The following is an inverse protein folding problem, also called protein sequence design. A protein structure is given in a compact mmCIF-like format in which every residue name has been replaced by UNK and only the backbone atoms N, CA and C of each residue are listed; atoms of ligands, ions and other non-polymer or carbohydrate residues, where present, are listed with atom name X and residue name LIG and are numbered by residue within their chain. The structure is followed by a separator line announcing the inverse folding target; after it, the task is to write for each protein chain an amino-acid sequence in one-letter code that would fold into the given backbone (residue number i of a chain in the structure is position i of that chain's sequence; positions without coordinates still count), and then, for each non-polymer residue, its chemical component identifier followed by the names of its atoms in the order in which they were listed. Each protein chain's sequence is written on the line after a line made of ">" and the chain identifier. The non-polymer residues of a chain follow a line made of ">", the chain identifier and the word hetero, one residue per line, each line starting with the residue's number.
data_IF_321275587241
#
_entry.id   IF_321275587241
#
_cell.length_a   1.000
_cell.length_b   1.000
_cell.length_c   1.000
_cell.angle_alpha   90.00
_cell.angle_beta   90.00
_cell.angle_gamma   90.00
#
_symmetry.space_group_name_H-M   'P 1'
#
loop_
_entity.id
_entity.type
_entity.pdbx_description
1 polymer ?
#
# COMPACT_ATOMS: atom_id res chain seq x y z
N UNK A 1 16.27 11.08 13.21
CA UNK A 1 14.23 11.44 12.85
C UNK A 1 13.35 10.30 12.55
N UNK A 2 13.03 9.05 13.61
CA UNK A 2 12.56 8.11 13.23
C UNK A 2 11.33 8.03 12.18
N UNK A 3 11.00 7.53 11.61
CA UNK A 3 10.09 7.00 10.49
C UNK A 3 8.69 7.42 11.29
N UNK A 4 8.79 7.31 12.74
CA UNK A 4 7.26 7.48 13.35
C UNK A 4 7.28 9.21 13.89
N UNK A 5 8.15 9.82 13.41
CA UNK A 5 8.21 11.37 13.71
C UNK A 5 7.81 12.38 12.83
N UNK A 6 7.31 11.99 11.55
CA UNK A 6 6.88 12.76 10.33
C UNK A 6 5.90 12.97 10.47
N UNK A 7 5.45 14.05 10.34
CA UNK A 7 3.58 14.53 9.66
C UNK A 7 2.89 13.91 9.06
N UNK A 8 2.30 13.43 9.24
CA UNK A 8 0.57 13.40 8.17
C UNK A 8 0.16 14.58 7.75
N UNK A 9 -0.25 13.92 6.73
CA UNK A 9 -1.23 15.31 5.87
C UNK A 9 -2.73 15.22 5.99
N UNK A 10 -3.72 15.53 7.26
CA UNK A 10 -4.95 15.72 7.43
C UNK A 10 -5.57 16.20 6.26
N UNK A 11 -6.62 15.67 6.04
CA UNK A 11 -7.45 15.90 4.86
C UNK A 11 -9.00 15.77 5.30
N UNK A 12 -9.78 17.16 4.35
CA UNK A 12 -11.41 16.78 3.86
C UNK A 12 -11.72 15.36 3.11
N UNK A 13 -12.79 15.11 3.10
CA UNK A 13 -13.52 14.29 2.22
C UNK A 13 -12.87 14.72 0.76
N UNK A 14 -12.98 15.83 0.54
CA UNK A 14 -12.87 16.73 -0.89
C UNK A 14 -10.84 16.38 -1.38
N UNK A 15 -10.04 16.13 -0.50
CA UNK A 15 -8.67 15.62 -0.47
C UNK A 15 -8.01 17.22 -0.32
N UNK A 16 -8.88 18.20 0.54
CA UNK A 16 -7.74 19.67 0.77
C UNK A 16 -7.43 19.31 1.47
N UNK A 17 -5.97 19.89 2.05
CA UNK A 17 -5.35 19.63 3.02
C UNK A 17 -5.96 20.67 4.24
N UNK A 18 -6.17 20.12 5.37
CA UNK A 18 -6.55 20.95 6.48
C UNK A 18 -5.60 20.98 7.97
N UNK A 19 -4.54 20.24 7.78
CA UNK A 19 -3.37 20.42 8.65
C UNK A 19 -2.40 19.17 8.89
N UNK A 20 -1.98 19.07 9.62
CA UNK A 20 -0.78 17.95 10.25
C UNK A 20 -1.08 17.71 11.74
N UNK A 21 -0.33 16.01 11.57
CA UNK A 21 -0.35 15.10 12.56
C UNK A 21 0.90 14.12 12.60
N UNK A 22 1.11 14.21 13.98
CA UNK A 22 2.76 13.24 14.35
C UNK A 22 1.64 11.69 13.80
N UNK A 23 2.41 10.62 13.61
CA UNK A 23 1.65 9.71 12.85
C UNK A 23 0.89 9.16 13.52
N UNK A 24 1.61 9.16 15.20
CA UNK A 24 1.58 7.72 16.39
C UNK A 24 -0.34 8.56 16.46
N UNK A 25 -0.33 9.39 16.86
CA UNK A 25 -1.16 10.61 17.16
C UNK A 25 -2.43 10.41 16.24
N UNK A 26 -2.47 10.40 14.97
CA UNK A 26 -3.22 10.63 13.60
C UNK A 26 -3.99 8.75 13.99
N UNK A 27 -3.24 7.75 14.08
CA UNK A 27 -3.65 6.28 14.19
C UNK A 27 -4.02 6.15 15.78
N UNK A 28 -4.27 7.13 16.65
CA UNK A 28 -4.70 7.11 18.01
C UNK A 28 -6.08 6.51 18.08
N UNK A 29 -7.00 5.69 18.81
CA UNK A 29 -8.42 5.60 19.02
C UNK A 29 -8.97 5.45 17.65
N UNK A 30 -9.93 6.24 17.21
CA UNK A 30 -10.57 6.23 16.04
C UNK A 30 -10.12 6.01 15.18
N UNK A 31 -8.75 7.43 14.97
CA UNK A 31 -7.82 7.52 13.94
C UNK A 31 -8.42 8.43 13.20
N UNK A 32 -7.59 9.57 12.71
CA UNK A 32 -7.86 10.96 11.83
C UNK A 32 -7.97 10.76 11.02
N UNK A 33 -8.68 11.07 10.08
CA UNK A 33 -8.30 11.08 8.47
C UNK A 33 -7.28 11.81 7.56
N UNK A 34 -6.47 11.26 6.97
CA UNK A 34 -4.99 11.72 6.64
C UNK A 34 -4.73 11.12 5.27
N UNK A 35 -3.74 11.93 4.38
CA UNK A 35 -3.29 11.17 3.21
C UNK A 35 -2.43 10.17 3.28
N UNK A 36 -3.00 9.27 2.15
CA UNK A 36 -2.15 7.64 2.03
C UNK A 36 -2.47 7.37 0.90
N UNK A 37 -1.32 6.45 0.44
CA UNK A 37 -1.30 5.76 -0.35
C UNK A 37 -0.90 4.22 -0.74
N UNK A 38 -1.34 3.63 -1.84
CA UNK A 38 -0.98 2.07 -1.44
C UNK A 38 -0.59 1.44 -3.24
N UNK A 39 0.48 0.29 -3.08
CA UNK A 39 1.44 0.20 -4.55
C UNK A 39 0.57 -1.47 -4.50
N UNK A 40 0.65 -1.66 -5.20
CA UNK A 40 0.27 -3.00 -6.62
C UNK A 40 1.50 -3.21 -7.13
N UNK A 41 2.12 -4.19 -7.07
CA UNK A 41 3.40 -4.14 -8.32
C UNK A 41 3.40 -5.41 -8.18
N UNK A 42 3.28 -5.62 -9.63
CA UNK A 42 3.34 -7.41 -10.29
C UNK A 42 4.40 -7.72 -10.90
N UNK A 43 4.96 -9.21 -11.14
CA UNK A 43 5.91 -9.25 -12.45
C UNK A 43 5.22 -9.71 -13.67
N UNK A 44 6.32 -9.75 -14.25
CA UNK A 44 5.78 -10.03 -15.68
C UNK A 44 4.85 -11.43 -15.91
N UNK A 45 4.61 -12.17 -14.75
CA UNK A 45 3.97 -13.54 -14.96
C UNK A 45 2.61 -12.82 -14.67
N UNK A 46 1.95 -11.99 -13.90
CA UNK A 46 1.37 -11.47 -13.13
C UNK A 46 0.62 -11.40 -12.03
N UNK A 47 1.89 -12.16 -11.16
CA UNK A 47 1.73 -12.33 -9.80
C UNK A 47 1.83 -10.80 -9.22
N UNK A 48 1.07 -10.82 -7.91
CA UNK A 48 1.51 -9.77 -7.29
C UNK A 48 2.31 -10.09 -6.02
N UNK A 49 3.01 -9.20 -5.76
CA UNK A 49 4.15 -9.37 -4.71
C UNK A 49 3.32 -8.61 -3.45
N UNK A 50 3.49 -9.46 -2.39
CA UNK A 50 2.78 -9.64 -1.25
C UNK A 50 3.75 -8.86 -0.37
N UNK A 51 3.70 -8.23 0.39
CA UNK A 51 4.33 -8.09 1.93
C UNK A 51 3.94 -8.48 3.25
N UNK A 52 4.85 -9.06 4.14
CA UNK A 52 4.27 -9.52 5.80
C UNK A 52 5.15 -8.44 6.22
N UNK A 53 4.24 -7.62 7.40
CA UNK A 53 4.20 -6.28 7.70
C UNK A 53 5.31 -6.95 9.18
N UNK A 54 6.27 -6.03 9.59
CA UNK A 54 7.21 -6.67 10.20
C UNK A 54 6.47 -6.19 11.19
N UNK A 55 6.77 -7.32 12.98
CA UNK A 55 6.34 -7.59 13.97
C UNK A 55 6.36 -6.49 14.98
N UNK A 56 7.30 -5.16 14.40
CA UNK A 56 7.37 -4.04 15.08
C UNK A 56 6.49 -3.11 14.40
N UNK A 57 5.73 -3.22 13.76
CA UNK A 57 4.33 -2.11 13.24
C UNK A 57 3.81 -2.62 14.75
N UNK A 58 3.11 -1.08 15.02
CA UNK A 58 2.21 -0.57 15.84
C UNK A 58 0.90 -1.33 15.77
N UNK A 59 0.17 -1.52 14.11
CA UNK A 59 -0.87 -1.61 13.78
C UNK A 59 -0.77 -2.74 12.67
N UNK A 60 -1.75 -3.95 12.94
CA UNK A 60 -1.54 -4.94 11.92
C UNK A 60 0.08 -5.72 11.66
N UNK A 61 0.82 -5.94 12.84
CA UNK A 61 1.88 -6.53 12.63
C UNK A 61 1.72 -7.60 12.32
N UNK A 62 2.65 -8.66 11.25
CA UNK A 62 2.63 -9.78 10.97
C UNK A 62 1.42 -10.15 9.72
N UNK A 63 0.71 -9.13 9.56
CA UNK A 63 -0.41 -9.09 8.33
C UNK A 63 0.34 -9.34 7.14
N UNK A 64 -0.55 -9.85 6.40
CA UNK A 64 0.52 -9.67 4.78
C UNK A 64 -1.12 -8.62 4.48
N UNK A 65 0.02 -7.87 3.46
CA UNK A 65 -0.61 -6.40 2.89
C UNK A 65 0.07 -6.25 1.66
N UNK A 66 -0.53 -5.67 0.70
CA UNK A 66 -0.02 -5.49 -0.96
C UNK A 66 1.28 -5.02 -1.03
N UNK A 67 1.95 -4.51 -1.72
CA UNK A 67 3.38 -4.42 -2.01
C UNK A 67 3.74 -3.24 -1.18
N UNK A 68 3.54 -1.91 -1.08
CA UNK A 68 4.07 -1.09 -0.09
C UNK A 68 2.46 -0.28 -0.09
N UNK A 69 2.43 0.32 1.23
CA UNK A 69 1.50 1.68 2.25
C UNK A 69 2.02 2.60 2.94
N UNK A 70 1.66 3.63 2.17
CA UNK A 70 2.54 4.76 3.36
C UNK A 70 1.94 6.04 3.08
N UNK A 71 2.49 6.80 3.46
CA UNK A 71 1.94 8.56 3.21
C UNK A 71 2.79 9.29 2.37
N UNK A 72 2.25 10.57 2.13
CA UNK A 72 3.30 11.53 1.35
C UNK A 72 3.50 12.23 2.79
N UNK A 73 4.92 13.14 2.71
CA UNK A 73 5.32 13.68 3.47
C UNK A 73 4.81 15.24 3.72
N UNK A 74 4.79 16.53 4.30
CA UNK A 74 4.00 17.48 3.76
C UNK A 74 5.26 18.34 2.50
N UNK A 75 4.56 19.13 1.63
CA UNK A 75 5.13 19.41 0.53
C UNK A 75 6.24 18.29 -0.42
N UNK A 76 5.30 17.41 -0.13
CA UNK A 76 6.06 16.06 -1.44
C UNK A 76 4.79 15.91 -2.07
N UNK A 77 5.05 15.67 -3.35
CA UNK A 77 4.36 15.49 -4.35
C UNK A 77 3.51 14.07 -4.56
N UNK A 78 2.60 13.37 -4.36
CA UNK A 78 2.21 12.43 -4.44
C UNK A 78 3.23 11.28 -5.16
N UNK A 79 3.61 11.44 -6.47
CA UNK A 79 4.92 10.94 -7.55
C UNK A 79 6.21 10.76 -6.97
N UNK A 80 6.58 11.63 -5.76
CA UNK A 80 7.68 11.73 -5.14
C UNK A 80 7.21 10.40 -4.11
N UNK A 81 6.79 10.39 -3.60
CA UNK A 81 5.98 9.99 -2.24
C UNK A 81 5.76 8.65 -2.77
N UNK A 82 5.42 7.92 -3.82
CA UNK A 82 5.01 6.38 -3.94
C UNK A 82 6.58 5.98 -4.63
N UNK A 83 7.22 6.72 -5.04
CA UNK A 83 8.37 6.22 -5.60
C UNK A 83 9.71 6.33 -4.70
N UNK A 84 10.10 6.98 -3.84
CA UNK A 84 10.25 6.80 -2.70
C UNK A 84 10.08 6.00 -1.39
N UNK A 85 9.32 5.71 -1.04
CA UNK A 85 8.92 4.56 -0.24
C UNK A 85 9.02 3.39 -1.13
N UNK A 86 8.97 2.95 -2.32
CA UNK A 86 8.76 1.65 -2.95
C UNK A 86 10.67 1.28 -2.97
N UNK A 87 11.25 2.41 -3.05
CA UNK A 87 12.63 2.39 -3.32
C UNK A 87 13.01 1.97 -1.42
N UNK A 88 12.87 2.69 -0.29
CA UNK A 88 12.89 2.41 0.98
C UNK A 88 12.34 1.21 1.90
N UNK A 89 11.48 1.07 1.00
CA UNK A 89 11.02 -0.35 1.48
C UNK A 89 11.78 -1.74 0.94
N UNK A 90 11.46 -1.70 -0.41
CA UNK A 90 11.57 -2.77 -1.13
C UNK A 90 12.88 -2.54 -2.22
N UNK A 91 13.67 -1.82 -2.46
CA UNK A 91 14.98 -1.19 -3.08
C UNK A 91 14.08 -1.40 -4.41
N UNK A 92 13.02 -0.93 -4.92
CA UNK A 92 12.54 -1.21 -6.30
C UNK A 92 12.02 0.29 -6.81
N UNK A 93 12.15 0.23 -7.91
CA UNK A 93 11.54 1.01 -9.09
C UNK A 93 10.89 0.74 -10.21
N UNK A 94 9.78 1.33 -10.59
CA UNK A 94 8.89 1.01 -11.64
C UNK A 94 8.04 2.08 -11.84
N UNK A 95 7.54 2.18 -13.23
CA UNK A 95 6.59 2.92 -13.40
C UNK A 95 5.24 2.57 -12.82
N UNK A 96 4.60 3.87 -12.27
CA UNK A 96 3.14 3.19 -11.03
C UNK A 96 2.18 4.13 -12.08
N UNK A 97 0.92 3.28 -12.33
CA UNK A 97 -0.10 3.75 -12.87
C UNK A 97 -1.10 4.13 -11.80
N UNK A 98 -1.86 5.44 -11.72
CA UNK A 98 -3.32 5.64 -10.91
C UNK A 98 -4.34 5.06 -11.26
N UNK A 99 -4.85 3.93 -10.09
CA UNK A 99 -5.85 3.33 -10.15
C UNK A 99 -8.05 3.96 -9.85
N UNK A 100 -7.57 4.12 -8.68
CA UNK A 100 -8.65 4.89 -8.07
C UNK A 100 -8.17 5.55 -6.73
N UNK A 101 -9.27 6.52 -6.09
CA UNK A 101 -9.01 7.01 -4.57
C UNK A 101 -10.03 6.91 -3.84
N UNK A 102 -9.98 6.09 -2.67
CA UNK A 102 -11.17 6.03 -1.80
C UNK A 102 -10.75 6.26 -0.66
N UNK A 103 -11.61 6.72 0.51
CA UNK A 103 -11.67 6.76 1.93
C UNK A 103 -12.01 5.36 2.55
N UNK A 104 -11.16 4.82 3.27
CA UNK A 104 -11.61 3.65 4.88
C UNK A 104 -11.41 4.07 5.92
N UNK A 105 -11.67 3.15 6.68
CA UNK A 105 -11.87 3.78 8.24
C UNK A 105 -11.36 1.83 8.75
N UNK A 106 -10.72 1.44 9.59
CA UNK A 106 -10.51 0.05 10.05
C UNK A 106 -9.99 -0.01 11.59
N UNK A 107 -10.45 -0.37 12.30
CA UNK A 107 -10.02 -0.33 13.75
C UNK A 107 -9.59 -1.46 13.97
N UNK A 108 -8.31 -1.16 14.26
CA UNK A 108 -7.37 -2.48 14.63
C UNK A 108 -7.23 -2.75 16.00
N UNK A 109 -7.99 -1.91 17.45
CA UNK A 109 -7.79 -2.60 18.82
C UNK A 109 -8.69 -1.12 19.29
N UNK A 110 -8.72 -1.07 20.60
CA UNK A 110 -9.41 -0.36 21.56
C UNK A 110 -8.41 0.46 21.26
N UNK A 111 -7.08 1.27 20.85
CA UNK A 111 -5.91 2.03 20.99
C UNK A 111 -5.98 2.40 19.90
N UNK A 112 -6.12 2.24 18.77
CA UNK A 112 -5.59 2.50 17.25
C UNK A 112 -6.73 1.92 15.80
N UNK A 113 -6.57 2.59 14.90
CA UNK A 113 -7.13 2.71 13.55
C UNK A 113 -6.32 3.49 12.12
N UNK A 114 -6.75 2.70 11.52
CA UNK A 114 -6.34 3.49 9.86
C UNK A 114 -7.80 4.03 9.60
N UNK A 115 -7.36 5.27 9.64
CA UNK A 115 -8.22 6.02 8.54
C UNK A 115 -7.73 6.87 7.54
N UNK A 116 -7.94 6.85 6.69
CA UNK A 116 -6.80 7.10 5.31
C UNK A 116 -8.19 7.43 4.27
N UNK A 117 -7.73 8.75 3.70
CA UNK A 117 -8.09 8.82 2.02
C UNK A 117 -7.00 8.51 1.17
N UNK A 118 -6.77 7.01 0.60
CA UNK A 118 -5.75 6.35 0.20
C UNK A 118 -6.04 6.17 -1.15
N UNK A 119 -4.73 6.38 -2.35
CA UNK A 119 -4.80 6.85 -3.46
C UNK A 119 -3.82 5.39 -3.87
N UNK A 120 -4.69 4.25 -5.10
CA UNK A 120 -4.02 3.23 -5.41
C UNK A 120 -3.15 3.61 -6.54
N UNK A 121 -2.52 2.60 -6.45
CA UNK A 121 -1.39 2.42 -7.98
C UNK A 121 -0.88 1.26 -8.18
N UNK A 122 -0.81 0.86 -9.70
CA UNK A 122 -0.15 -0.29 -9.57
C UNK A 122 0.95 -0.38 -11.15
N UNK A 123 2.35 -0.91 -10.53
CA UNK A 123 3.20 -0.81 -11.49
C UNK A 123 3.20 -2.74 -12.22
N UNK A 124 4.61 -2.79 -12.68
CA UNK A 124 5.13 -4.08 -13.37
C UNK A 124 6.34 -4.17 -12.94
N UNK A 125 7.17 -4.77 -11.97
CA UNK A 125 8.40 -5.27 -11.97
C UNK A 125 9.36 -6.37 -11.90
N UNK A 126 10.21 -7.04 -12.45
CA UNK A 126 10.54 -8.39 -12.25
C UNK A 126 11.73 -7.91 -11.75
N UNK A 127 12.44 -6.57 -10.90
CA UNK A 127 13.07 -6.65 -10.18
C UNK A 127 13.20 -7.16 -8.88
N UNK A 128 14.14 -7.95 -8.48
CA UNK A 128 14.50 -8.56 -6.81
C UNK A 128 14.12 -7.41 -5.91
N UNK A 129 13.43 -7.45 -4.78
CA UNK A 129 13.27 -6.71 -4.17
C UNK A 129 14.34 -6.95 -2.83
N UNK A 130 14.92 -6.02 -2.65
CA UNK A 130 16.18 -5.65 -1.27
C UNK A 130 14.98 -5.18 -0.13
N UNK A 131 14.72 -5.60 1.18
CA UNK A 131 13.91 -5.26 1.64
C UNK A 131 14.38 -4.47 2.93
N UNK A 132 13.58 -3.46 3.71
CA UNK A 132 13.97 -3.22 5.01
C UNK A 132 13.29 -3.93 6.02
N UNK A 133 14.45 -4.82 6.26
CA UNK A 133 13.59 -5.39 7.50
C UNK A 133 12.49 -4.64 8.95
N UNK A 134 13.03 -3.40 9.32
CA UNK A 134 12.16 -2.78 9.78
C UNK A 134 11.08 -2.58 9.36
N UNK A 135 10.61 -2.85 8.09
CA UNK A 135 9.33 -2.19 7.55
C UNK A 135 8.29 -4.17 7.06
N UNK A 136 9.24 -5.16 7.06
CA UNK A 136 9.18 -5.79 6.43
C UNK A 136 9.87 -7.47 7.11
N UNK A 137 8.81 -8.11 7.30
CA UNK A 137 9.04 -9.49 8.01
C UNK A 137 9.15 -10.93 6.62
N UNK A 138 8.33 -10.55 5.27
CA UNK A 138 8.39 -11.79 4.46
C UNK A 138 7.88 -11.20 3.61
N UNK A 139 8.39 -11.54 2.26
CA UNK A 139 7.72 -11.47 1.01
C UNK A 139 7.25 -12.91 -0.04
N UNK A 140 6.00 -12.68 -0.81
CA UNK A 140 5.58 -13.66 -1.63
C UNK A 140 5.35 -12.85 -2.98
N UNK A 141 5.01 -13.85 -4.00
CA UNK A 141 4.14 -13.29 -5.07
C UNK A 141 3.18 -14.40 -5.11
N UNK A 142 2.03 -13.86 -5.34
CA UNK A 142 0.80 -14.95 -5.83
C UNK A 142 0.13 -14.80 -6.97
N UNK A 143 -0.40 -15.32 -7.88
CA UNK A 143 -1.12 -15.12 -8.58
C UNK A 143 -2.22 -14.70 -8.47
N UNK A 144 -3.50 -13.76 -9.24
CA UNK A 144 -4.74 -13.17 -8.72
C UNK A 144 -5.88 -14.21 -8.29
N UNK A 145 -5.26 -15.49 -8.78
CA UNK A 145 -6.77 -16.54 -8.19
C UNK A 145 -5.96 -17.24 -7.27
N UNK A 146 -4.91 -17.59 -7.07
CA UNK A 146 -4.12 -17.84 -5.69
C UNK A 146 -4.44 -16.84 -4.52
N UNK A 147 -4.39 -15.27 -4.62
CA UNK A 147 -4.84 -14.20 -3.40
C UNK A 147 -5.93 -14.48 -3.26
N UNK A 148 -7.17 -14.29 -4.47
CA UNK A 148 -8.66 -14.89 -4.56
C UNK A 148 -8.99 -16.01 -3.42
N UNK A 149 -8.30 -16.87 -3.84
CA UNK A 149 -8.38 -17.95 -2.55
C UNK A 149 -7.93 -18.16 -1.37
N UNK A 150 -7.43 -17.45 -1.20
CA UNK A 150 -6.53 -17.53 0.56
C UNK A 150 -7.42 -16.22 1.11
N UNK A 151 -7.47 -15.58 0.35
CA UNK A 151 -8.41 -14.18 0.88
C UNK A 151 -9.74 -15.11 1.66
N UNK A 152 -10.35 -15.79 0.87
CA UNK A 152 -11.55 -16.63 0.90
C UNK A 152 -11.54 -17.55 1.77
N UNK A 153 -10.18 -17.95 2.55
CA UNK A 153 -10.35 -19.19 3.33
C UNK A 153 -9.57 -18.72 4.91
N UNK A 154 -8.80 -17.21 4.17
CA UNK A 154 -7.68 -16.97 5.81
C UNK A 154 -7.91 -15.38 5.58
N UNK A 155 -9.18 -14.79 5.61
CA UNK A 155 -9.39 -13.40 5.69
C UNK A 155 -8.73 -12.80 6.50
N UNK A 156 -8.31 -13.08 7.34
CA UNK A 156 -7.89 -12.69 9.23
C UNK A 156 -6.38 -12.48 8.86
N UNK A 157 -5.57 -13.03 8.22
CA UNK A 157 -4.22 -12.95 7.69
C UNK A 157 -3.45 -11.67 6.85
N UNK A 158 -4.46 -10.84 6.24
CA UNK A 158 -4.84 -10.19 5.35
C UNK A 158 -5.29 -8.59 5.63
N UNK A 159 -4.36 -7.78 5.45
CA UNK A 159 -5.18 -6.56 6.42
C UNK A 159 -6.38 -5.98 5.89
N UNK A 160 -7.41 -5.00 6.36
CA UNK A 160 -8.43 -5.26 5.88
C UNK A 160 -8.27 -4.18 4.69
N UNK A 161 -7.30 -3.06 4.33
CA UNK A 161 -7.35 -2.19 3.33
C UNK A 161 -7.02 -3.05 1.74
N UNK A 162 -5.95 -4.17 1.85
CA UNK A 162 -5.73 -5.18 0.81
C UNK A 162 -6.99 -6.06 0.26
N UNK A 163 -7.86 -6.24 1.38
CA UNK A 163 -8.93 -6.90 0.94
C UNK A 163 -9.92 -6.26 0.04
N UNK A 164 -9.97 -4.85 0.50
CA UNK A 164 -10.99 -3.81 0.09
C UNK A 164 -10.38 -3.37 -1.00
N UNK A 165 -9.14 -2.95 -1.47
CA UNK A 165 -8.39 -2.66 -3.03
C UNK A 165 -8.88 -3.45 -3.46
N UNK A 166 -7.60 -5.04 -3.05
CA UNK A 166 -7.91 -6.52 -4.23
C UNK A 166 -9.27 -6.20 -4.79
N UNK A 167 -10.50 -6.35 -3.83
CA UNK A 167 -11.76 -7.06 -4.58
C UNK A 167 -12.28 -5.59 -5.81
N UNK A 168 -12.09 -4.15 -5.59
CA UNK A 168 -11.66 -3.07 -6.58
C UNK A 168 -11.16 -3.21 -7.98
N UNK A 169 -9.80 -3.91 -7.31
CA UNK A 169 -9.07 -4.32 -8.40
C UNK A 169 -9.41 -5.07 -9.65
N UNK A 170 -9.83 -6.38 -8.88
CA UNK A 170 -10.32 -7.47 -9.32
C UNK A 170 -11.53 -6.77 -10.25
N UNK A 171 -12.29 -6.07 -9.75
CA UNK A 171 -14.03 -5.63 -10.56
C UNK A 171 -13.96 -4.52 -11.58
N UNK A 172 -12.89 -3.98 -11.18
CA UNK A 172 -12.73 -2.83 -12.31
C UNK A 172 -11.58 -2.49 -13.07
N UNK A 173 -10.64 -3.75 -13.26
CA UNK A 173 -8.86 -3.74 -13.77
C UNK A 173 -8.84 -4.99 -13.98
N UNK A 174 -9.75 -5.93 -14.17
CA UNK A 174 -9.62 -7.16 -14.22
C UNK A 174 -8.56 -8.05 -15.49
N UNK A 175 -8.31 -7.07 -16.13
CA UNK A 175 -6.79 -6.92 -16.59
C UNK A 175 -5.31 -7.35 -16.80
N UNK A 176 -5.48 -7.02 -15.14
CA UNK A 176 -3.84 -6.32 -14.88
C UNK A 176 -3.79 -4.88 -15.26
N UNK A 177 -2.75 -3.95 -14.66
CA UNK A 177 -2.54 -3.01 -15.30
C UNK A 177 -1.68 -2.63 -16.34
N UNK A 178 -2.53 -2.32 -17.39
CA UNK A 178 -1.26 -2.00 -18.68
C UNK A 178 0.00 -2.07 -19.15
N UNK A 179 0.64 -1.85 -17.61
CA UNK A 179 1.84 -1.79 -17.86
C UNK A 179 2.82 -3.13 -17.99
N UNK A 180 2.30 -4.08 -17.47
CA UNK A 180 2.51 -5.60 -17.21
C UNK A 180 2.27 -6.01 -19.17
N UNK A 181 1.86 -5.80 -19.54
CA UNK A 181 1.92 -6.05 -21.06
C UNK A 181 3.04 -5.42 -21.96
N UNK A 182 4.16 -6.50 -21.94
CA UNK A 182 5.06 -6.63 -22.77
C UNK A 182 5.48 -5.56 -23.83
N UNK A 183 5.64 -4.53 -24.02
CA UNK A 183 5.92 -3.82 -25.18
C UNK A 183 6.88 -4.70 -26.22
N UNK A 184 6.50 -5.05 -27.13
CA UNK A 184 7.18 -5.64 -28.07
C UNK A 184 8.25 -4.74 -28.44
N UNK A 185 9.26 -5.32 -28.20
CA UNK A 185 10.80 -5.17 -28.85
C UNK A 185 10.82 -4.55 -30.22
N UNK A 186 10.63 -3.35 -30.28
CA UNK A 186 10.91 -2.85 -31.90
C UNK A 186 12.23 -3.38 -32.12
N UNK A 187 12.41 -4.22 -33.17
CA UNK A 187 13.81 -4.59 -34.06
C UNK A 187 13.94 -3.09 -34.87
#
# INVERSE_FOLDING_TARGET
>A
MSFDDEPLILVDKDDCEIGFLDKTSAHLGPGVLHRAFSLFVFNSQGELLLQQRASGKRLWPGYWSNTCCSHPRRGETMDEAIHRRLGEELGMQCPLQYLFKFEYHAQFDADGAERELCSVYAGCSDTSPTVNVNEISALRYLSPAALDAEIAVQPEIFTPWLKIEWQRIRSEHAGGPATCQSSPLRA
#
